data_IF_813882143439
#
_entry.id   IF_813882143439
#
_cell.length_a   1.000
_cell.length_b   1.000
_cell.length_c   1.000
_cell.angle_alpha   90.00
_cell.angle_beta   90.00
_cell.angle_gamma   90.00
#
_symmetry.space_group_name_H-M   'P 1'
#
loop_
_entity.id
_entity.type
_entity.pdbx_description
1 polymer ?
#
# COMPACT_ATOMS: atom_id res chain seq x y z
N UNK A 1 0.58 -5.28 9.76
CA UNK A 1 1.06 -6.18 8.79
C UNK A 1 0.92 -5.71 7.39
N UNK A 2 1.56 -5.59 6.63
CA UNK A 2 1.47 -4.85 5.32
C UNK A 2 1.56 -5.76 4.37
N UNK A 3 1.65 -5.71 3.19
CA UNK A 3 1.73 -6.18 1.54
C UNK A 3 2.87 -5.29 1.27
N UNK A 4 4.22 -5.80 0.98
CA UNK A 4 5.54 -5.15 0.35
C UNK A 4 5.42 -5.16 -1.07
N UNK A 5 5.45 -3.99 -1.52
CA UNK A 5 5.57 -3.79 -3.02
C UNK A 5 6.59 -2.97 -3.60
N UNK A 6 7.25 -3.69 -5.01
CA UNK A 6 8.14 -3.18 -5.81
C UNK A 6 7.72 -1.79 -6.26
N UNK A 7 7.88 -0.80 -6.79
CA UNK A 7 7.56 0.78 -7.92
C UNK A 7 6.61 -0.31 -8.81
N UNK A 8 6.69 -1.21 -9.98
CA UNK A 8 6.14 -1.44 -10.41
C UNK A 8 4.51 -1.67 -10.32
N UNK A 9 4.66 -2.54 -9.43
CA UNK A 9 4.07 -3.09 -8.51
C UNK A 9 2.77 -2.28 -8.42
N UNK A 10 2.89 -1.19 -7.38
CA UNK A 10 2.60 -0.15 -6.84
C UNK A 10 1.66 0.28 -7.88
N UNK A 11 2.45 0.89 -8.76
CA UNK A 11 2.54 1.53 -10.39
C UNK A 11 0.81 1.07 -10.89
N UNK A 12 1.16 -0.84 -11.08
CA UNK A 12 0.14 -1.37 -11.57
C UNK A 12 -0.95 -1.81 -10.93
N UNK A 13 -1.03 -1.57 -9.50
CA UNK A 13 -2.18 -1.66 -8.55
C UNK A 13 -2.83 -0.46 -8.02
N UNK A 14 -1.89 0.55 -8.67
CA UNK A 14 -2.75 2.05 -7.77
C UNK A 14 -3.74 2.27 -8.90
N UNK A 15 -5.20 3.15 -8.25
CA UNK A 15 -6.45 3.49 -8.77
C UNK A 15 -6.82 2.61 -8.30
N UNK A 16 -8.68 2.94 -8.97
CA UNK A 16 -9.41 2.20 -8.68
C UNK A 16 -9.93 0.45 -9.32
N UNK A 17 -9.82 -0.05 -8.00
CA UNK A 17 -9.91 -1.54 -8.22
C UNK A 17 -11.88 -1.56 -8.73
N UNK A 18 -12.77 -1.30 -7.78
CA UNK A 18 -14.14 -0.88 -8.47
C UNK A 18 -14.49 0.52 -8.16
N UNK A 19 -15.53 0.37 -8.16
CA UNK A 19 -16.17 2.31 -7.92
C UNK A 19 -16.20 2.46 -6.21
N UNK A 20 -15.72 3.60 -5.90
CA UNK A 20 -15.24 3.57 -4.64
C UNK A 20 -13.92 3.02 -3.94
N UNK A 21 -13.86 1.56 -4.85
CA UNK A 21 -12.59 0.66 -3.92
C UNK A 21 -11.01 1.09 -4.60
N UNK A 22 -10.38 2.17 -4.56
CA UNK A 22 -8.68 2.69 -4.75
C UNK A 22 -7.92 2.36 -3.82
N UNK A 23 -7.22 1.40 -4.57
CA UNK A 23 -5.50 1.11 -3.88
C UNK A 23 -5.01 2.32 -4.06
N UNK A 24 -4.31 2.82 -2.86
CA UNK A 24 -3.49 4.16 -2.67
C UNK A 24 -1.77 3.34 -2.17
N UNK A 25 -1.09 2.98 -2.61
CA UNK A 25 0.51 2.08 -2.28
C UNK A 25 0.66 3.51 -1.46
N UNK A 26 1.45 2.86 -0.62
CA UNK A 26 2.07 4.14 0.40
C UNK A 26 3.15 4.14 0.41
N UNK A 27 4.81 5.04 -0.16
CA UNK A 27 6.02 4.73 -0.34
C UNK A 27 6.74 5.07 1.15
N UNK A 28 7.56 3.74 1.42
CA UNK A 28 8.20 3.90 2.41
C UNK A 28 9.89 4.62 2.36
N UNK A 29 10.17 4.56 3.70
CA UNK A 29 11.47 5.79 4.04
C UNK A 29 12.60 5.56 2.94
N UNK A 30 12.68 4.24 2.46
CA UNK A 30 13.75 3.93 1.75
C UNK A 30 13.62 4.19 0.35
N UNK A 31 12.78 4.54 0.00
CA UNK A 31 12.21 5.14 -1.56
C UNK A 31 11.96 3.65 -2.50
N UNK A 32 12.28 3.09 -2.31
CA UNK A 32 12.16 1.87 -3.13
C UNK A 32 10.99 0.93 -2.81
N UNK A 33 10.36 0.92 -1.76
CA UNK A 33 9.45 -0.09 -1.44
C UNK A 33 8.38 0.34 -1.34
N UNK A 34 6.95 0.10 -1.68
CA UNK A 34 5.57 0.73 -1.40
C UNK A 34 4.66 -0.29 -0.51
N UNK A 35 3.88 -0.23 0.21
CA UNK A 35 2.75 -0.92 1.04
C UNK A 35 1.96 -0.77 0.96
N UNK A 36 0.88 -1.42 1.47
CA UNK A 36 -0.40 -1.60 1.21
C UNK A 36 -1.08 -2.56 2.57
N UNK A 37 -1.83 -2.00 3.21
CA UNK A 37 -2.35 -2.29 4.70
C UNK A 37 -3.04 -3.52 3.97
N UNK A 38 -2.96 -5.13 5.18
CA UNK A 38 -3.35 -6.31 4.73
C UNK A 38 -4.46 -5.89 4.25
N UNK A 39 -5.52 -5.28 5.19
CA UNK A 39 -7.13 -5.38 4.98
C UNK A 39 -7.80 -4.95 3.63
N UNK A 40 -6.81 -4.80 2.35
CA UNK A 40 -7.17 -4.78 1.21
C UNK A 40 -7.62 -6.09 0.66
N UNK A 41 -6.87 -6.96 1.42
CA UNK A 41 -7.41 -8.56 0.90
C UNK A 41 -9.20 -8.56 1.45
N UNK A 42 -8.90 -8.52 2.33
CA UNK A 42 -10.41 -8.69 2.94
C UNK A 42 -11.59 -7.83 2.49
N UNK A 43 -10.98 -6.73 1.41
CA UNK A 43 -12.24 -5.73 1.00
C UNK A 43 -12.80 -6.66 -0.48
N UNK A 44 -14.27 -6.68 -0.41
CA UNK A 44 -14.95 -7.17 -1.90
C UNK A 44 -14.85 -6.24 -3.38
N UNK A 45 -14.15 -4.68 -2.29
CA UNK A 45 -13.92 -4.21 -4.01
C UNK A 45 -12.64 -4.09 -4.82
N UNK A 46 -11.77 -5.09 -3.91
CA UNK A 46 -10.32 -5.38 -4.30
C UNK A 46 -10.60 -6.60 -5.25
N UNK A 47 -11.73 -8.12 -4.92
CA UNK A 47 -12.40 -8.92 -5.79
C UNK A 47 -11.41 -9.44 -6.57
N UNK A 48 -11.21 -8.46 -7.85
CA UNK A 48 -10.59 -8.33 -9.37
C UNK A 48 -8.97 -8.37 -9.14
N UNK A 49 -8.19 -7.90 -8.05
CA UNK A 49 -7.22 -8.12 -8.14
C UNK A 49 -6.58 -8.35 -7.10
N UNK A 50 -7.45 -9.30 -6.45
CA UNK A 50 -6.60 -10.40 -5.02
C UNK A 50 -6.12 -11.30 -5.45
N UNK A 51 -6.21 -12.21 -6.47
CA UNK A 51 -5.07 -12.95 -7.00
C UNK A 51 -3.87 -12.43 -6.51
N UNK A 52 -3.88 -10.97 -7.75
CA UNK A 52 -2.56 -10.01 -7.72
C UNK A 52 -1.81 -10.42 -6.34
N UNK A 53 -2.73 -9.44 -5.69
CA UNK A 53 -2.55 -9.02 -3.98
C UNK A 53 -2.17 -10.15 -3.30
N UNK A 54 -2.81 -11.61 -3.24
CA UNK A 54 -2.16 -13.22 -2.19
C UNK A 54 -0.99 -13.26 -2.92
N UNK A 55 -0.23 -12.75 -3.87
CA UNK A 55 0.88 -13.27 -4.47
C UNK A 55 2.12 -12.26 -3.79
N UNK A 56 1.86 -11.14 -3.55
CA UNK A 56 2.77 -10.08 -2.62
C UNK A 56 3.36 -10.33 -1.37
N UNK A 57 4.39 -10.68 -0.86
CA UNK A 57 5.04 -10.75 0.39
C UNK A 57 4.55 -9.87 1.58
N UNK A 58 3.69 -10.30 2.81
CA UNK A 58 3.42 -9.78 4.00
C UNK A 58 4.27 -9.34 4.87
N UNK A 59 4.33 -8.63 5.28
CA UNK A 59 5.99 -8.34 6.29
C UNK A 59 5.43 -6.82 7.70
N UNK A 60 5.76 -7.41 8.92
CA UNK A 60 5.80 -6.35 9.67
C UNK A 60 6.53 -5.01 9.48
N UNK A 61 5.78 -3.85 9.31
CA UNK A 61 6.33 -2.29 8.63
C UNK A 61 6.31 -1.70 9.95
N UNK A 62 7.01 -1.23 10.76
CA UNK A 62 7.78 0.12 11.42
C UNK A 62 7.02 1.49 11.36
N UNK A 63 6.43 2.09 12.55
CA UNK A 63 5.95 3.35 12.68
C UNK A 63 7.40 3.77 11.88
N UNK A 64 8.38 3.82 12.10
CA UNK A 64 9.87 4.36 11.62
C UNK A 64 10.09 4.17 9.98
N UNK A 65 9.57 3.39 9.45
CA UNK A 65 9.72 3.06 8.04
C UNK A 65 8.94 3.77 7.43
N UNK A 66 7.72 4.43 7.52
CA UNK A 66 7.36 5.30 7.18
C UNK A 66 7.75 6.57 6.76
N UNK A 67 7.69 7.25 5.82
CA UNK A 67 7.98 8.85 5.37
C UNK A 67 7.77 9.48 6.63
N UNK A 68 8.14 10.14 7.27
CA UNK A 68 8.30 11.18 8.13
C UNK A 68 7.51 12.41 7.13
N UNK A 69 6.08 12.59 7.10
CA UNK A 69 5.68 13.85 7.10
C UNK A 69 5.96 14.39 8.24
N UNK A 70 6.87 15.77 8.36
CA UNK A 70 7.19 16.67 8.91
C UNK A 70 5.81 17.52 8.65
N UNK A 71 5.20 17.60 9.62
CA UNK A 71 3.92 18.92 9.53
C UNK A 71 4.49 19.66 10.22
N UNK A 72 4.62 20.92 9.43
CA UNK A 72 4.87 22.32 10.26
C UNK A 72 4.36 22.42 11.27
N UNK A 73 4.56 22.40 12.66
CA UNK A 73 3.40 22.94 13.71
C UNK A 73 3.37 24.37 14.02
N UNK A 74 1.93 24.91 12.92
CA UNK A 74 1.36 25.98 12.86
C UNK A 74 1.65 26.75 14.26
N UNK A 75 2.33 27.31 14.63
CA UNK A 75 2.86 28.35 15.92
C UNK A 75 2.18 29.51 16.03
#
# INVERSE_FOLDING_TARGET
MFLILDQDQADALRGESSPGAALDPIALADGVRWVLPLAVLDDPGHASRLDALLTLPAEPVGPGEFVRVELPIEG
#
